data_IF_039241644291
#
_entry.id   IF_039241644291
#
_cell.length_a   1.000
_cell.length_b   1.000
_cell.length_c   1.000
_cell.angle_alpha   90.00
_cell.angle_beta   90.00
_cell.angle_gamma   90.00
#
_symmetry.space_group_name_H-M   'P 1'
#
loop_
_entity.id
_entity.type
_entity.pdbx_description
1 polymer ?
#
# COMPACT_ATOMS: atom_id res chain seq x y z
N UNK A 1 -4.71 14.38 -16.67
CA UNK A 1 -5.21 14.84 -15.31
C UNK A 1 -4.07 16.38 -15.63
N UNK A 2 -4.61 17.52 -14.34
CA UNK A 2 -3.96 18.47 -14.29
C UNK A 2 -3.01 17.99 -13.13
N UNK A 3 -1.33 18.90 -13.00
CA UNK A 3 -0.95 18.55 -11.82
C UNK A 3 -1.33 18.85 -10.35
N UNK A 4 -2.10 19.85 -10.27
CA UNK A 4 -3.56 19.63 -8.95
C UNK A 4 -4.02 18.74 -8.63
N UNK A 5 -4.77 17.78 -9.71
CA UNK A 5 -5.46 16.56 -9.78
C UNK A 5 -4.63 15.15 -9.34
N UNK A 6 -3.24 15.50 -10.00
CA UNK A 6 -2.44 14.11 -9.68
C UNK A 6 -1.72 14.62 -8.19
N UNK A 7 -1.47 15.72 -7.75
CA UNK A 7 -1.37 15.93 -6.22
C UNK A 7 -2.52 15.55 -5.15
N UNK A 8 -3.78 15.86 -5.70
CA UNK A 8 -4.98 15.66 -5.23
C UNK A 8 -5.23 14.18 -4.08
N UNK A 9 -4.82 13.42 -5.86
CA UNK A 9 -5.10 11.67 -5.89
C UNK A 9 -3.77 10.87 -5.07
N UNK A 10 -2.59 11.43 -4.29
CA UNK A 10 -1.60 11.34 -4.15
C UNK A 10 -1.83 11.25 -2.49
N UNK A 11 -1.76 12.22 -2.58
CA UNK A 11 -2.21 13.26 -0.89
C UNK A 11 -3.52 12.60 -0.19
N UNK A 12 -4.25 11.92 -1.53
CA UNK A 12 -5.61 11.30 -1.03
C UNK A 12 -5.66 9.84 -0.84
N UNK A 13 -4.68 9.10 -1.41
CA UNK A 13 -4.12 8.04 -1.10
C UNK A 13 -3.11 7.28 0.08
N UNK A 14 -2.20 8.74 0.22
CA UNK A 14 -2.01 8.71 1.60
C UNK A 14 -2.60 8.61 2.54
N UNK A 15 -3.59 9.82 2.88
CA UNK A 15 -4.23 9.24 3.96
C UNK A 15 -4.77 8.03 3.88
N UNK A 16 -6.03 7.11 3.05
CA UNK A 16 -5.98 6.06 3.13
C UNK A 16 -5.08 4.90 3.93
N UNK A 17 -3.75 4.94 3.48
CA UNK A 17 -2.78 4.10 3.98
C UNK A 17 -2.50 4.42 5.66
N UNK A 18 -2.40 5.76 5.74
CA UNK A 18 -2.15 6.11 7.22
C UNK A 18 -3.43 6.07 7.94
N UNK A 19 -5.05 5.63 6.91
CA UNK A 19 -5.92 5.18 7.99
C UNK A 19 -6.16 3.72 8.38
N UNK A 20 -5.11 3.02 7.15
CA UNK A 20 -5.01 1.69 7.34
C UNK A 20 -4.31 0.84 8.39
N UNK A 21 -3.27 2.10 8.13
CA UNK A 21 -1.80 1.65 9.17
C UNK A 21 -2.97 2.25 10.58
N UNK A 22 -3.54 2.89 11.09
CA UNK A 22 -4.05 3.52 12.81
C UNK A 22 -5.27 1.93 12.78
N UNK A 23 -5.80 2.01 11.55
CA UNK A 23 -6.83 0.19 12.28
C UNK A 23 -6.09 -0.53 11.95
N UNK A 24 -4.68 -1.20 11.95
CA UNK A 24 -4.25 -2.12 11.90
C UNK A 24 -3.77 -2.28 13.41
N UNK A 25 -3.16 -0.93 13.54
CA UNK A 25 -2.45 -0.74 14.98
C UNK A 25 -2.95 -0.82 15.91
N UNK A 26 -4.58 -0.66 15.89
CA UNK A 26 -6.10 -0.59 16.90
C UNK A 26 -6.38 -1.77 16.75
N UNK A 27 -6.45 -3.11 15.83
CA UNK A 27 -6.92 -4.26 15.87
C UNK A 27 -5.81 -4.95 16.60
N UNK A 28 -4.54 -4.73 16.25
CA UNK A 28 -3.49 -5.55 17.17
C UNK A 28 -3.04 -4.97 18.33
N UNK A 29 -3.40 -4.41 18.39
CA UNK A 29 -2.80 -3.63 20.40
C UNK A 29 -4.06 -3.96 20.89
N UNK A 30 -5.48 -3.81 20.23
CA UNK A 30 -7.05 -4.06 21.17
C UNK A 30 -6.77 -5.50 21.50
N UNK A 31 -6.38 -6.04 20.65
CA UNK A 31 -6.50 -7.89 19.95
C UNK A 31 -7.89 -7.95 20.03
N UNK A 32 -8.65 -7.16 18.93
CA UNK A 32 -10.06 -7.21 18.88
C UNK A 32 -10.05 -7.93 17.46
N UNK A 33 -10.77 -8.70 17.01
CA UNK A 33 -10.30 -9.84 16.03
C UNK A 33 -12.05 -8.91 15.17
N UNK A 34 -12.40 -8.58 15.94
CA UNK A 34 -13.92 -7.51 15.21
C UNK A 34 -13.95 -7.14 13.99
N UNK A 35 -12.88 -6.07 14.53
CA UNK A 35 -12.74 -5.40 12.66
C UNK A 35 -11.60 -5.70 11.96
N UNK A 36 -11.41 -7.04 11.64
CA UNK A 36 -10.45 -7.92 10.75
C UNK A 36 -10.85 -7.64 9.11
N UNK A 37 -12.52 -8.10 9.21
CA UNK A 37 -12.81 -8.13 7.79
C UNK A 37 -12.25 -6.20 7.41
N UNK A 38 -12.51 -5.50 8.26
CA UNK A 38 -12.43 -3.35 7.88
C UNK A 38 -10.72 -3.81 7.22
N UNK A 39 -9.75 -4.24 8.12
CA UNK A 39 -8.77 -4.07 7.45
C UNK A 39 -8.26 -4.70 5.93
N UNK A 40 -9.24 -5.92 5.62
CA UNK A 40 -9.47 -6.28 3.88
C UNK A 40 -9.97 -5.53 3.66
N UNK A 41 -10.82 -4.70 3.54
CA UNK A 41 -12.53 -4.01 3.05
C UNK A 41 -11.19 -2.27 2.69
N UNK A 42 -10.65 -1.67 3.72
CA UNK A 42 -9.91 -0.52 3.30
C UNK A 42 -8.47 -0.96 2.95
N UNK A 43 -7.99 -2.40 2.02
CA UNK A 43 -6.93 -2.53 1.34
C UNK A 43 -7.76 -2.14 -0.12
N UNK A 44 -8.97 -3.03 0.07
CA UNK A 44 -9.57 -3.43 -1.13
C UNK A 44 -9.71 -1.65 -1.69
N UNK A 45 -10.02 -0.50 -0.86
CA UNK A 45 -10.16 0.37 -1.13
C UNK A 45 -9.12 1.24 -1.77
N UNK A 46 -7.74 0.92 -1.17
CA UNK A 46 -6.72 1.40 -1.67
C UNK A 46 -6.45 0.93 -3.38
N UNK A 47 -7.05 -0.29 -3.17
CA UNK A 47 -6.68 -0.91 -4.74
C UNK A 47 -7.93 -0.13 -5.41
N UNK A 48 -9.02 0.12 -5.23
CA UNK A 48 -10.00 0.51 -6.16
C UNK A 48 -9.78 2.17 -6.34
N UNK A 49 -9.37 2.80 -5.37
CA UNK A 49 -9.00 4.21 -5.58
C UNK A 49 -7.81 4.28 -6.20
N UNK A 50 -7.17 3.94 -6.30
CA UNK A 50 -5.32 3.50 -7.37
C UNK A 50 -6.26 2.99 -8.93
N UNK A 51 -6.84 2.22 -8.94
CA UNK A 51 -7.54 1.45 -10.36
C UNK A 51 -8.16 3.08 -10.92
N UNK A 52 -8.92 3.63 -10.34
CA UNK A 52 -9.92 4.79 -10.68
C UNK A 52 -8.64 6.08 -10.94
N UNK A 53 -8.23 6.47 -10.04
CA UNK A 53 -6.97 7.52 -10.57
C UNK A 53 -5.83 7.05 -11.92
N UNK A 54 -6.11 5.60 -11.94
CA UNK A 54 -5.18 5.16 -13.00
C UNK A 54 -5.66 5.36 -14.25
N UNK A 55 -7.43 5.33 -14.22
CA UNK A 55 -7.97 5.04 -15.35
C UNK A 55 -8.19 6.77 -16.19
N UNK A 56 -8.09 7.76 -15.24
CA UNK A 56 -8.05 8.72 -15.49
C UNK A 56 -6.56 9.81 -15.55
N UNK A 57 -5.69 8.82 -15.36
CA UNK A 57 -4.17 9.56 -15.46
C UNK A 57 -3.58 8.84 -16.55
N UNK A 58 -4.18 8.11 -17.37
CA UNK A 58 -3.82 7.69 -18.70
C UNK A 58 -3.65 8.57 -19.64
N UNK A 59 -2.56 8.52 -19.99
CA UNK A 59 -2.36 9.52 -21.19
C UNK A 59 -1.80 10.86 -20.71
N UNK A 60 -2.16 10.97 -19.42
CA UNK A 60 -1.40 12.35 -19.00
C UNK A 60 -0.07 12.80 -19.85
N UNK A 61 0.04 14.09 -20.39
CA UNK A 61 0.96 14.74 -20.63
C UNK A 61 2.02 14.91 -19.57
N UNK A 62 3.43 14.38 -19.91
CA UNK A 62 4.95 14.71 -19.36
C UNK A 62 4.63 16.79 -18.53
N UNK A 63 4.53 16.78 -17.60
CA UNK A 63 4.82 18.04 -17.00
C UNK A 63 5.88 18.91 -17.29
N UNK A 64 5.60 20.14 -17.95
CA UNK A 64 7.15 21.02 -17.82
C UNK A 64 7.10 22.48 -17.52
N UNK A 65 6.61 22.41 -16.48
CA UNK A 65 6.36 23.56 -15.66
C UNK A 65 7.14 23.12 -13.67
N UNK A 66 8.11 23.60 -13.93
CA UNK A 66 9.34 23.01 -12.62
C UNK A 66 7.86 23.06 -11.56
N UNK A 67 6.97 24.21 -11.00
CA UNK A 67 6.42 23.76 -9.75
C UNK A 67 4.77 22.90 -9.74
N UNK A 68 4.69 22.93 -11.39
CA UNK A 68 4.03 21.67 -11.51
C UNK A 68 4.87 20.27 -10.72
N UNK A 69 6.29 20.36 -11.37
CA UNK A 69 6.93 18.81 -10.89
C UNK A 69 7.11 18.42 -9.23
N UNK A 70 7.33 19.77 -9.13
CA UNK A 70 7.96 19.60 -7.57
C UNK A 70 6.25 19.30 -6.81
N UNK A 71 5.09 20.39 -6.89
CA UNK A 71 3.67 19.58 -6.32
C UNK A 71 3.63 18.44 -6.59
N UNK A 72 3.95 17.90 -7.73
CA UNK A 72 3.50 16.25 -8.24
C UNK A 72 4.41 15.28 -7.16
N UNK A 73 5.86 15.78 -7.24
CA UNK A 73 6.67 15.04 -6.32
C UNK A 73 6.60 15.08 -5.09
N UNK A 74 6.00 16.03 -4.30
CA UNK A 74 5.88 16.36 -2.82
C UNK A 74 4.70 15.41 -2.30
N UNK A 75 3.68 15.31 -3.42
CA UNK A 75 2.39 14.62 -3.19
C UNK A 75 2.70 13.02 -3.33
N UNK A 76 3.63 12.57 -4.28
CA UNK A 76 3.73 11.33 -4.90
C UNK A 76 4.59 10.89 -2.85
N UNK A 77 5.80 11.91 -2.71
CA UNK A 77 6.37 11.31 -1.95
C UNK A 77 5.33 11.35 -0.57
N UNK A 78 4.54 11.73 -0.67
CA UNK A 78 3.40 11.83 0.57
C UNK A 78 2.66 10.75 0.55
N UNK A 79 2.35 10.05 -0.18
CA UNK A 79 1.49 8.77 -0.81
C UNK A 79 2.71 7.51 -0.28
N UNK A 80 3.90 7.81 -1.01
CA UNK A 80 5.07 6.87 -0.52
C UNK A 80 5.27 6.34 1.29
N UNK A 81 5.12 7.60 1.60
CA UNK A 81 5.55 7.70 3.29
C UNK A 81 4.48 6.92 3.00
N UNK A 82 3.29 6.99 3.44
CA UNK A 82 1.70 6.38 3.49
C UNK A 82 2.27 4.77 3.87
N UNK A 83 2.43 4.57 2.65
CA UNK A 83 2.88 3.13 1.83
C UNK A 83 4.03 2.43 2.74
N UNK A 84 4.87 3.30 3.11
CA UNK A 84 6.02 2.55 4.16
C UNK A 84 5.22 2.05 5.74
N UNK A 85 4.94 3.50 6.30
CA UNK A 85 3.84 3.51 7.36
C UNK A 85 3.03 2.45 7.63
N UNK A 86 2.01 2.11 6.20
CA UNK A 86 1.47 0.51 6.32
C UNK A 86 2.11 -0.39 6.32
N UNK A 87 2.82 -0.63 5.49
CA UNK A 87 3.60 -1.70 5.67
C UNK A 87 4.33 -2.25 6.45
N UNK A 88 4.82 -1.37 7.59
CA UNK A 88 5.39 -1.21 8.52
C UNK A 88 4.92 -1.92 9.94
N UNK A 89 3.87 -1.24 9.51
CA UNK A 89 2.60 -1.17 10.35
C UNK A 89 1.85 -2.82 10.78
N UNK A 90 1.66 -3.41 9.34
CA UNK A 90 1.21 -4.39 8.85
C UNK A 90 1.88 -6.13 9.61
N UNK A 91 3.27 -5.01 8.98
CA UNK A 91 4.86 -5.78 8.97
C UNK A 91 5.35 -6.35 10.80
N UNK A 92 5.25 -5.65 11.58
CA UNK A 92 4.75 -5.64 12.60
C UNK A 92 4.09 -6.22 13.85
N UNK A 93 2.53 -6.19 12.81
CA UNK A 93 1.37 -6.53 13.54
C UNK A 93 1.36 -8.29 13.18
N UNK A 94 2.33 -9.03 12.42
CA UNK A 94 2.14 -9.92 11.75
C UNK A 94 1.47 -11.11 12.61
N UNK A 95 2.03 -11.57 13.34
CA UNK A 95 1.94 -12.39 14.95
C UNK A 95 1.01 -12.05 15.81
N UNK A 96 0.61 -10.69 15.76
CA UNK A 96 -1.01 -10.42 16.43
C UNK A 96 -2.02 -11.29 15.48
N UNK A 97 -2.02 -10.26 14.52
CA UNK A 97 -2.73 -10.73 13.27
C UNK A 97 -3.50 -12.42 13.12
N UNK A 98 -2.20 -12.93 13.13
CA UNK A 98 -2.59 -14.34 12.98
C UNK A 98 -2.96 -14.77 14.63
N UNK A 99 -2.51 -14.38 15.38
CA UNK A 99 -3.38 -14.97 16.73
C UNK A 99 -4.74 -14.47 16.81
N UNK A 100 -5.09 -13.40 16.93
CA UNK A 100 -6.68 -13.26 17.07
C UNK A 100 -7.54 -13.56 15.62
N UNK A 101 -7.01 -13.41 14.46
CA UNK A 101 -7.42 -14.05 13.32
C UNK A 101 -6.86 -15.35 12.02
N UNK A 102 -6.86 -16.73 12.97
CA UNK A 102 -6.06 -17.90 11.82
C UNK A 102 -6.25 -17.39 10.48
N UNK A 103 -7.65 -17.13 9.94
CA UNK A 103 -7.44 -16.59 8.23
C UNK A 103 -6.90 -15.64 8.13
N UNK A 104 -5.89 -14.83 8.92
CA UNK A 104 -5.14 -13.53 8.91
C UNK A 104 -3.74 -14.19 7.63
N UNK A 105 -3.29 -15.27 8.37
CA UNK A 105 -2.08 -16.11 7.76
C UNK A 105 -1.93 -16.07 6.30
N UNK A 106 -3.41 -16.46 5.53
CA UNK A 106 -3.32 -16.17 4.52
C UNK A 106 -4.08 -15.25 3.11
N UNK A 107 -5.10 -14.51 4.39
CA UNK A 107 -5.93 -13.30 3.75
C UNK A 107 -4.61 -11.75 3.74
N UNK A 108 -4.41 -11.59 4.56
CA UNK A 108 -3.51 -10.51 4.69
C UNK A 108 -2.52 -10.65 3.37
N UNK A 109 -1.85 -11.65 3.57
CA UNK A 109 -0.60 -11.82 2.52
C UNK A 109 -1.05 -11.47 1.13
N UNK A 110 -2.43 -12.14 1.19
CA UNK A 110 -3.36 -11.80 0.36
C UNK A 110 -3.51 -10.38 -1.07
N UNK A 111 -4.46 -9.68 0.15
CA UNK A 111 -4.27 -8.45 -0.41
C UNK A 111 -3.53 -7.23 -0.06
N UNK A 112 -2.76 -7.76 0.23
CA UNK A 112 -0.69 -6.90 0.16
C UNK A 112 -0.48 -6.82 -1.15
N UNK A 113 -0.18 -8.14 -1.33
CA UNK A 113 0.01 -8.80 -2.83
C UNK A 113 -0.73 -7.87 -4.24
N UNK A 114 -2.32 -7.66 -3.81
CA UNK A 114 -3.37 -7.75 -5.04
C UNK A 114 -2.61 -5.43 -4.77
N UNK A 115 -2.81 -4.97 -3.30
CA UNK A 115 -2.65 -3.64 -3.33
C UNK A 115 -1.44 -3.48 -4.04
N UNK A 116 0.08 -4.32 -3.73
CA UNK A 116 1.09 -4.14 -4.28
C UNK A 116 1.02 -4.24 -5.58
N UNK A 117 0.55 -4.91 -6.50
CA UNK A 117 0.76 -5.00 -8.26
C UNK A 117 -0.43 -3.73 -8.32
N UNK A 118 -1.42 -3.20 -8.10
CA UNK A 118 -2.33 -1.97 -8.21
C UNK A 118 -1.28 -1.12 -8.00
N UNK A 119 -0.76 -0.78 -6.91
CA UNK A 119 0.00 0.53 -6.20
C UNK A 119 1.31 0.60 -6.93
N UNK A 120 1.75 -0.11 -7.75
CA UNK A 120 2.88 -0.46 -8.43
C UNK A 120 2.58 0.02 -10.10
N UNK A 121 1.25 -0.44 -10.43
CA UNK A 121 0.99 0.32 -11.95
C UNK A 121 0.46 1.69 -12.18
N UNK A 122 -0.08 2.27 -10.55
CA UNK A 122 -0.23 3.58 -10.45
C UNK A 122 1.25 4.44 -10.03
N UNK A 123 2.30 4.44 -9.83
CA UNK A 123 3.32 4.82 -9.28
C UNK A 123 4.01 5.12 -10.83
N UNK A 124 3.95 4.03 -11.81
CA UNK A 124 4.57 3.91 -13.04
C UNK A 124 3.88 4.98 -13.73
N UNK A 125 2.69 5.28 -13.55
CA UNK A 125 1.84 5.98 -14.51
C UNK A 125 2.00 7.23 -13.91
N UNK A 126 2.09 7.53 -12.54
CA UNK A 126 2.73 9.48 -12.16
C UNK A 126 4.27 8.90 -12.57
N UNK A 127 5.22 8.13 -12.28
CA UNK A 127 6.22 8.31 -12.89
C UNK A 127 6.71 8.96 -14.23
N UNK A 128 5.91 8.95 -14.83
CA UNK A 128 5.65 9.00 -16.56
C UNK A 128 5.31 9.87 -17.12
N UNK A 129 4.93 11.16 -15.65
CA UNK A 129 4.59 12.58 -15.93
C UNK A 129 6.00 13.58 -15.93
N UNK A 130 6.95 12.73 -15.10
CA UNK A 130 7.71 13.05 -14.65
C UNK A 130 9.24 13.64 -16.16
N UNK A 131 9.42 15.04 -16.46
CA UNK A 131 10.76 14.79 -17.74
C UNK A 131 12.00 13.90 -17.62
N UNK A 132 12.29 13.13 -17.87
CA UNK A 132 13.53 12.23 -18.25
C UNK A 132 14.63 12.91 -17.51
N UNK A 133 14.56 14.47 -18.30
CA UNK A 133 16.20 15.06 -17.90
C UNK A 133 15.65 16.38 -16.54
N UNK A 134 15.23 15.77 -15.56
CA UNK A 134 14.80 15.95 -14.08
C UNK A 134 15.34 14.80 -13.37
N UNK A 135 15.92 15.74 -12.24
CA UNK A 135 15.92 15.03 -10.55
C UNK A 135 14.71 13.13 -10.25
N UNK A 136 13.82 14.71 -10.58
CA UNK A 136 12.16 13.78 -10.13
C UNK A 136 11.98 12.53 -10.53
N UNK A 137 12.67 12.34 -11.81
CA UNK A 137 12.43 10.82 -12.81
C UNK A 137 12.85 10.06 -11.83
N UNK A 138 14.43 10.04 -11.72
CA UNK A 138 15.33 9.04 -10.67
C UNK A 138 14.68 9.27 -9.68
N UNK A 139 14.59 10.25 -8.85
CA UNK A 139 14.09 10.25 -6.88
C UNK A 139 12.80 9.31 -6.68
N UNK A 140 11.77 9.37 -7.78
CA UNK A 140 10.34 9.01 -7.69
C UNK A 140 10.99 7.34 -7.99
N UNK A 141 11.61 7.04 -9.11
CA UNK A 141 11.95 5.98 -9.41
C UNK A 141 12.99 5.03 -8.00
N UNK A 142 13.51 5.88 -7.19
CA UNK A 142 13.83 5.35 -6.25
C UNK A 142 13.14 5.26 -5.21
N UNK A 143 12.45 5.82 -4.75
CA UNK A 143 11.33 5.60 -3.85
C UNK A 143 10.53 4.48 -3.86
N UNK A 144 9.62 4.49 -5.41
CA UNK A 144 9.18 3.40 -5.93
C UNK A 144 9.79 2.02 -5.59
N UNK A 145 11.38 1.60 -6.01
CA UNK A 145 11.96 0.87 -5.37
C UNK A 145 12.11 -0.13 -4.05
N UNK A 146 12.25 1.08 -3.21
CA UNK A 146 11.90 0.97 -1.42
C UNK A 146 10.62 0.20 -1.36
N UNK A 147 9.28 0.65 -2.03
CA UNK A 147 7.82 0.36 -1.81
C UNK A 147 7.74 -1.07 -2.10
N UNK A 148 8.29 -1.63 -3.09
CA UNK A 148 8.34 -2.47 -3.73
C UNK A 148 9.27 -3.64 -2.96
N UNK A 149 9.88 -3.18 -2.18
CA UNK A 149 10.85 -3.89 -1.01
C UNK A 149 9.88 -4.29 0.30
N UNK A 150 9.32 -2.90 0.42
CA UNK A 150 8.61 -2.92 1.69
C UNK A 150 7.21 -3.91 1.68
N UNK A 151 6.78 -4.09 0.28
CA UNK A 151 5.74 -5.17 0.49
C UNK A 151 6.37 -6.05 0.20
N UNK A 152 7.14 -6.61 -0.42
CA UNK A 152 7.66 -8.13 -0.27
C UNK A 152 8.18 -8.93 1.46
N UNK A 153 8.53 -7.67 1.60
CA UNK A 153 8.96 -7.98 3.72
C UNK A 153 7.94 -8.15 4.28
N UNK A 154 6.66 -6.89 3.93
CA UNK A 154 5.46 -7.33 4.56
C UNK A 154 4.86 -8.90 4.56
N UNK A 155 5.19 -9.32 3.27
CA UNK A 155 4.42 -10.48 2.74
C UNK A 155 5.17 -11.85 3.65
N UNK A 156 6.70 -11.69 3.88
CA UNK A 156 7.77 -12.47 4.13
C UNK A 156 7.24 -12.59 5.72
N UNK A 157 6.77 -11.41 6.21
CA UNK A 157 6.81 -11.48 7.79
C UNK A 157 5.65 -12.48 8.28
N UNK A 158 4.27 -12.51 7.29
CA UNK A 158 3.66 -12.88 7.63
C UNK A 158 3.96 -14.52 7.35
N UNK A 159 4.77 -14.96 6.56
CA UNK A 159 4.89 -16.38 6.26
C UNK A 159 5.84 -16.66 7.33
N UNK A 160 7.04 -15.95 7.98
CA UNK A 160 7.71 -16.56 9.05
C UNK A 160 6.66 -16.86 10.18
N UNK A 161 5.80 -16.11 10.95
CA UNK A 161 4.47 -15.56 11.64
C UNK A 161 3.97 -17.09 11.71
N UNK A 162 3.77 -17.17 10.30
CA UNK A 162 2.54 -18.73 10.19
C UNK A 162 3.53 -20.31 10.71
N UNK A 163 5.26 -19.90 9.57
CA UNK A 163 5.86 -21.11 10.20
C UNK A 163 6.27 -21.36 11.41
N UNK A 164 6.31 -20.06 12.75
CA UNK A 164 6.52 -20.17 14.07
C UNK A 164 4.87 -20.70 14.38
N UNK A 165 3.63 -20.70 13.81
CA UNK A 165 2.67 -21.23 14.49
C UNK A 165 2.89 -22.82 14.52
N UNK A 166 2.28 -23.22 15.82
CA UNK A 166 2.47 -24.31 16.39
C UNK A 166 0.90 -25.01 15.45
N UNK A 167 0.18 -24.65 14.83
CA UNK A 167 -1.40 -24.86 14.65
C UNK A 167 -1.41 -23.99 13.48
N UNK A 168 -1.10 -24.03 12.28
CA UNK A 168 -1.58 -23.24 10.76
C UNK A 168 -2.78 -23.59 10.56
N UNK A 169 -3.89 -22.24 9.96
CA UNK A 169 -5.30 -23.17 9.82
C UNK A 169 -5.49 -23.95 9.17
N UNK A 170 -6.12 -24.47 8.98
CA UNK A 170 -6.87 -25.88 8.07
C UNK A 170 -8.66 -25.08 7.74
N UNK A 171 -8.93 -25.37 7.03
CA UNK A 171 -10.15 -25.49 6.19
C UNK A 171 -11.18 -27.13 6.32
N UNK A 172 -10.41 -27.57 6.49
CA UNK A 172 -10.53 -29.34 6.33
C UNK A 172 -11.30 -29.54 8.20
N UNK A 173 -12.72 -29.78 8.05
CA UNK A 173 -13.44 -29.88 9.36
C UNK A 173 -12.75 -32.01 9.00
N UNK A 174 -12.52 -32.19 9.97
CA UNK A 174 -12.24 -33.74 10.63
C UNK A 174 -13.75 -33.87 10.44
N UNK A 175 -13.94 -34.94 9.60
CA UNK A 175 -15.50 -35.76 9.83
C UNK A 175 -14.91 -36.99 10.89
#
# INVERSE_FOLDING_TARGET
MSASDISLACNSLARMAFDLKDLVNTVATKRNPGPFQDILDEFNDISDSCLSNISVMIRSAVVTTPADQQLIYEAYSNFIQGLFELTDAVTNSAPTLIAIEKQAEFRVPSAVREVAGVVDALLFQIMAVFPSDTPYSQQAANQKSQVDTHFRQTVHAFHIATANTGSPYSNTTTV
#
